data_IF_426929249025
#
_entry.id   IF_426929249025
#
_cell.length_a   1.000
_cell.length_b   1.000
_cell.length_c   1.000
_cell.angle_alpha   90.00
_cell.angle_beta   90.00
_cell.angle_gamma   90.00
#
_symmetry.space_group_name_H-M   'P 1'
#
loop_
_entity.id
_entity.type
_entity.pdbx_description
1 polymer ?
#
# COMPACT_ATOMS: atom_id res chain seq x y z
N UNK A 1 -15.21 4.74 -5.65
CA UNK A 1 -13.84 5.50 -6.00
C UNK A 1 -14.35 6.43 -5.01
N UNK A 2 -14.91 7.03 -4.74
CA UNK A 2 -14.79 8.60 -3.46
C UNK A 2 -14.62 7.68 -1.81
N UNK A 3 -15.36 6.04 -1.54
CA UNK A 3 -14.94 5.55 -0.18
C UNK A 3 -13.06 5.23 -0.83
N UNK A 4 -12.40 4.60 -1.62
CA UNK A 4 -11.21 4.50 -1.79
C UNK A 4 -10.54 5.68 -1.34
N UNK A 5 -10.94 7.07 -1.53
CA UNK A 5 -10.47 7.96 -1.86
C UNK A 5 -10.46 8.68 -0.06
N UNK A 6 -11.67 8.46 0.65
CA UNK A 6 -11.59 8.73 1.86
C UNK A 6 -11.00 7.93 2.44
N UNK A 7 -10.82 6.53 2.66
CA UNK A 7 -10.20 5.53 3.08
C UNK A 7 -8.81 6.37 3.52
N UNK A 8 -8.42 6.14 2.04
CA UNK A 8 -6.76 6.64 2.22
C UNK A 8 -6.28 7.67 2.76
N UNK A 9 -7.15 9.20 2.85
CA UNK A 9 -6.80 10.30 3.20
C UNK A 9 -7.35 9.91 4.81
N UNK A 10 -8.13 9.23 5.47
CA UNK A 10 -8.32 8.99 6.76
C UNK A 10 -7.02 8.37 7.56
N UNK A 11 -6.88 6.92 6.99
CA UNK A 11 -5.96 6.27 7.36
C UNK A 11 -4.52 6.78 7.06
N UNK A 12 -4.37 7.67 6.54
CA UNK A 12 -2.82 8.26 6.71
C UNK A 12 -3.29 9.28 7.27
N UNK A 13 -4.31 10.19 7.79
CA UNK A 13 -4.32 11.08 8.74
C UNK A 13 -4.05 10.65 10.17
N UNK A 14 -4.52 9.39 10.09
CA UNK A 14 -4.28 8.37 12.04
C UNK A 14 -3.45 7.96 11.51
N UNK A 15 -2.30 7.39 10.17
CA UNK A 15 -1.07 7.38 10.28
C UNK A 15 -0.30 8.83 10.91
N UNK A 16 -0.69 9.34 10.79
CA UNK A 16 0.71 10.79 10.91
C UNK A 16 0.39 10.76 12.50
N UNK A 17 -1.25 11.03 12.99
CA UNK A 17 -1.09 11.09 14.31
C UNK A 17 -0.60 10.25 15.41
N UNK A 18 -0.87 8.54 15.15
CA UNK A 18 0.04 7.59 15.64
C UNK A 18 1.84 7.77 15.35
N UNK A 19 2.02 7.91 14.35
CA UNK A 19 3.20 8.19 13.97
C UNK A 19 4.12 9.45 15.20
N UNK A 20 2.99 10.80 15.06
CA UNK A 20 3.61 11.50 16.70
C UNK A 20 3.80 10.75 17.58
N UNK A 21 2.78 9.97 17.88
CA UNK A 21 2.96 9.95 20.10
C UNK A 21 4.01 8.36 19.54
N UNK A 22 4.24 7.50 18.83
CA UNK A 22 5.05 6.31 18.52
C UNK A 22 6.09 6.40 17.92
N UNK A 23 6.10 7.58 16.66
CA UNK A 23 7.63 7.67 16.16
C UNK A 23 9.10 7.47 17.05
N UNK A 24 9.25 8.06 18.15
CA UNK A 24 10.48 7.98 18.93
C UNK A 24 10.63 6.33 19.27
N UNK A 25 9.79 5.71 19.38
CA UNK A 25 9.82 4.42 19.93
C UNK A 25 9.79 3.58 18.58
N UNK A 26 9.42 3.67 17.84
CA UNK A 26 9.69 2.61 16.13
C UNK A 26 10.18 3.56 15.40
N UNK A 27 11.11 4.51 15.15
CA UNK A 27 11.88 5.01 14.19
C UNK A 27 13.63 4.23 14.50
N UNK A 28 13.83 3.67 15.28
CA UNK A 28 15.08 2.44 15.52
C UNK A 28 14.81 1.61 14.51
N UNK A 29 13.55 0.73 14.32
CA UNK A 29 12.77 -0.21 13.71
C UNK A 29 12.34 -0.21 12.29
N UNK A 30 12.20 0.90 12.12
CA UNK A 30 11.09 1.61 11.17
C UNK A 30 11.60 0.72 9.71
N UNK A 31 12.82 0.85 9.18
CA UNK A 31 12.98 0.06 8.25
C UNK A 31 12.97 -1.70 8.05
N UNK A 32 12.75 -2.30 9.37
CA UNK A 32 13.21 -3.73 8.91
C UNK A 32 11.01 -3.96 9.49
N UNK A 33 10.58 -3.42 10.21
CA UNK A 33 8.90 -2.92 9.46
C UNK A 33 8.94 -3.03 8.54
N UNK A 34 9.33 -1.89 7.87
CA UNK A 34 8.96 -1.55 6.31
C UNK A 34 9.25 -3.13 5.25
N UNK A 35 10.53 -3.33 5.87
CA UNK A 35 10.78 -4.66 5.18
C UNK A 35 10.24 -5.80 5.28
N UNK A 36 10.00 -6.17 6.22
CA UNK A 36 8.68 -7.02 6.60
C UNK A 36 7.49 -6.65 6.46
N UNK A 37 6.86 -5.98 6.52
CA UNK A 37 5.34 -5.58 5.66
C UNK A 37 5.77 -6.18 3.97
N UNK A 38 6.85 -5.18 3.28
CA UNK A 38 6.72 -5.63 2.10
C UNK A 38 7.36 -7.15 1.45
N UNK A 39 7.71 -7.86 2.33
CA UNK A 39 7.90 -8.93 2.45
C UNK A 39 7.20 -10.15 2.46
N UNK A 40 6.12 -9.70 3.30
CA UNK A 40 4.87 -9.98 3.72
C UNK A 40 3.48 -10.06 2.45
N UNK A 41 3.49 -8.77 1.84
CA UNK A 41 2.99 -8.65 0.65
C UNK A 41 3.65 -9.10 -0.38
N UNK A 42 4.91 -9.50 -0.81
CA UNK A 42 5.42 -10.16 -2.00
C UNK A 42 5.03 -11.71 -1.52
N UNK A 43 5.45 -12.09 -0.87
CA UNK A 43 4.69 -13.60 -0.31
C UNK A 43 3.58 -13.84 -0.59
N UNK A 44 2.43 -12.83 -0.25
CA UNK A 44 1.50 -13.01 -0.67
C UNK A 44 0.85 -13.15 -1.99
N UNK A 45 1.19 -12.00 -2.93
CA UNK A 45 1.27 -11.93 -3.98
C UNK A 45 1.82 -13.16 -5.30
N UNK A 46 3.04 -14.04 -4.16
CA UNK A 46 3.61 -15.41 -4.93
C UNK A 46 2.68 -16.78 -4.56
N UNK A 47 2.10 -16.71 -3.48
CA UNK A 47 0.85 -17.62 -2.92
C UNK A 47 -0.49 -17.60 -3.95
N UNK A 48 -0.85 -16.39 -4.47
CA UNK A 48 -1.72 -15.95 -4.94
C UNK A 48 -1.59 -16.47 -6.74
N UNK A 49 -0.52 -16.38 -7.11
CA UNK A 49 0.42 -17.81 -8.47
C UNK A 49 -0.37 -18.70 -8.77
N UNK A 50 -0.93 -19.36 -7.16
CA UNK A 50 -0.90 -20.81 -7.16
C UNK A 50 -2.09 -20.98 -6.97
N UNK A 51 -3.31 -19.79 -6.60
CA UNK A 51 -4.37 -19.82 -6.13
C UNK A 51 -5.02 -20.11 -6.97
N UNK A 52 -6.17 -20.58 -7.96
CA UNK A 52 -7.17 -20.36 -8.42
C UNK A 52 -8.93 -20.02 -7.40
N UNK A 53 -8.05 -19.04 -6.97
CA UNK A 53 -9.61 -17.90 -6.44
C UNK A 53 -10.32 -17.81 -7.11
N UNK A 54 -11.76 -18.18 -7.09
CA UNK A 54 -12.38 -17.02 -8.07
C UNK A 54 -12.55 -15.59 -7.73
N UNK A 55 -12.90 -14.74 -8.21
CA UNK A 55 -13.11 -13.48 -8.72
C UNK A 55 -13.82 -13.00 -7.15
N UNK A 56 -12.99 -12.28 -6.59
CA UNK A 56 -13.81 -11.80 -5.39
C UNK A 56 -14.91 -11.01 -5.57
N UNK A 57 -16.06 -11.31 -5.45
CA UNK A 57 -17.28 -10.63 -5.55
C UNK A 57 -17.58 -9.89 -4.20
N UNK A 58 -17.61 -8.40 -4.75
CA UNK A 58 -17.76 -7.58 -3.36
C UNK A 58 -19.73 -7.00 -3.94
N UNK A 59 -20.30 -8.08 -2.76
CA UNK A 59 -21.59 -8.22 -3.32
C UNK A 59 -22.04 -7.69 -1.96
N UNK A 60 -21.29 -7.21 -1.17
CA UNK A 60 -21.81 -6.87 0.02
C UNK A 60 -21.16 -5.64 1.01
N UNK A 61 -21.82 -4.48 1.29
CA UNK A 61 -21.26 -3.02 2.01
C UNK A 61 -20.20 -3.42 2.95
N UNK A 62 -20.15 -4.35 3.43
CA UNK A 62 -19.26 -4.97 4.52
C UNK A 62 -18.03 -5.20 4.22
N UNK A 63 -18.33 -6.47 3.03
CA UNK A 63 -16.64 -6.49 2.55
C UNK A 63 -15.91 -5.54 1.13
N UNK A 64 -17.12 -4.62 0.67
CA UNK A 64 -16.04 -3.28 0.09
C UNK A 64 -15.68 -2.94 1.20
N UNK A 65 -16.12 -2.18 2.82
CA UNK A 65 -15.45 -2.02 3.71
C UNK A 65 -14.24 -2.13 3.79
N UNK A 66 -14.01 -3.61 4.07
CA UNK A 66 -12.64 -4.51 4.48
C UNK A 66 -12.01 -4.57 3.22
N UNK A 67 -12.19 -4.53 2.35
CA UNK A 67 -10.97 -4.37 0.90
C UNK A 67 -10.85 -2.95 0.80
N UNK A 68 -11.31 -1.94 1.00
CA UNK A 68 -11.15 -0.53 0.67
C UNK A 68 -10.35 0.22 2.49
N UNK A 69 -10.71 -0.71 3.23
CA UNK A 69 -9.46 -0.60 4.43
C UNK A 69 -8.46 -1.31 3.83
N UNK A 70 -8.20 -2.67 3.71
CA UNK A 70 -6.85 -2.85 3.30
C UNK A 70 -6.44 -2.44 2.30
N UNK A 71 -6.65 -1.73 1.38
CA UNK A 71 -5.89 -1.34 0.04
C UNK A 71 -5.58 -0.29 0.87
N UNK A 72 -6.48 0.55 1.69
CA UNK A 72 -5.51 1.82 2.35
C UNK A 72 -4.28 1.39 3.47
N UNK A 73 -3.95 0.60 3.71
CA UNK A 73 -3.25 0.35 4.48
C UNK A 73 -1.68 0.70 4.45
N UNK A 74 -1.71 0.53 3.50
CA UNK A 74 -0.40 1.58 2.82
C UNK A 74 -0.25 3.17 3.14
N UNK A 75 -1.20 3.65 2.61
CA UNK A 75 -1.61 5.15 3.33
C UNK A 75 -1.50 5.75 4.67
N UNK A 76 -2.12 4.63 5.40
CA UNK A 76 -1.29 4.43 7.17
C UNK A 76 0.15 4.45 7.38
N UNK A 77 0.30 3.40 6.33
CA UNK A 77 1.77 3.31 7.20
C UNK A 77 2.77 4.50 6.37
N UNK A 78 2.47 5.02 5.50
CA UNK A 78 3.57 6.34 4.79
C UNK A 78 3.14 7.41 6.10
N UNK A 79 1.75 7.40 6.06
CA UNK A 79 1.54 8.60 7.23
C UNK A 79 2.13 8.36 8.65
N UNK A 80 2.29 7.22 9.05
CA UNK A 80 2.94 6.92 10.63
C UNK A 80 4.34 7.02 10.08
N UNK A 81 5.12 6.78 8.88
CA UNK A 81 6.50 7.01 8.97
C UNK A 81 6.59 8.27 8.28
N UNK A 82 5.98 9.65 8.34
CA UNK A 82 6.06 10.72 7.67
C UNK A 82 5.60 11.72 8.59
N UNK A 83 5.51 11.57 10.25
CA UNK A 83 4.91 12.02 10.95
C UNK A 83 6.15 13.82 11.48
N UNK A 84 7.35 13.72 11.21
CA UNK A 84 8.23 14.76 11.63
C UNK A 84 8.60 15.74 10.15
N UNK A 85 7.56 14.86 9.22
CA UNK A 85 8.76 16.01 7.98
C UNK A 85 7.69 16.46 7.01
N UNK A 86 6.12 16.57 7.23
CA UNK A 86 5.24 17.20 6.49
C UNK A 86 5.03 18.65 6.50
N UNK A 87 6.17 19.29 6.24
CA UNK A 87 5.82 20.90 5.53
C UNK A 87 4.69 21.17 4.64
N UNK A 88 3.97 19.96 3.92
CA UNK A 88 3.01 20.81 2.99
C UNK A 88 2.12 19.35 3.33
N UNK A 89 1.24 18.82 4.54
CA UNK A 89 0.46 18.07 4.76
C UNK A 89 -0.84 18.46 3.58
N UNK A 90 -1.56 19.59 3.50
CA UNK A 90 -2.55 19.57 2.69
C UNK A 90 -2.32 19.13 1.23
N UNK A 91 -0.88 19.61 0.84
CA UNK A 91 -0.29 19.09 -0.82
C UNK A 91 -0.70 17.75 -0.93
N UNK A 92 0.22 17.31 0.51
CA UNK A 92 -0.37 15.05 0.42
C UNK A 92 -1.74 14.63 0.54
N UNK A 93 -2.06 15.22 1.27
CA UNK A 93 -3.49 15.00 1.92
C UNK A 93 -4.32 15.23 0.00
N UNK A 94 -4.27 16.19 -0.58
CA UNK A 94 -4.59 16.15 -2.10
C UNK A 94 -4.45 15.12 -2.74
N UNK A 95 -2.58 15.40 -3.22
CA UNK A 95 -2.24 14.08 -3.81
C UNK A 95 -3.15 12.79 -3.37
N UNK A 96 -2.75 12.21 -2.06
CA UNK A 96 -3.48 11.17 -2.02
C UNK A 96 -5.03 10.73 -2.39
N UNK A 97 -5.34 11.90 -2.25
CA UNK A 97 -7.14 11.65 -2.61
C UNK A 97 -7.44 11.76 -3.58
N UNK A 98 -6.53 12.32 -4.83
CA UNK A 98 -6.88 12.19 -6.51
C UNK A 98 -6.16 10.71 -6.91
N UNK A 99 -4.86 10.32 -6.53
CA UNK A 99 -4.04 9.61 -7.07
C UNK A 99 -4.48 8.02 -6.88
N UNK A 100 -4.96 7.60 -5.60
CA UNK A 100 -5.91 6.44 -5.00
C UNK A 100 -6.83 6.17 -6.38
N UNK A 101 -8.29 6.96 -6.68
CA UNK A 101 -9.17 7.03 -7.20
C UNK A 101 -8.76 6.75 -8.67
N UNK A 102 -7.96 7.83 -9.37
CA UNK A 102 -7.47 7.76 -10.54
C UNK A 102 -6.47 6.60 -10.94
N UNK A 103 -6.07 5.74 -9.73
CA UNK A 103 -5.48 4.46 -10.42
C UNK A 103 -6.13 3.55 -9.67
N UNK A 104 -7.28 3.39 -8.89
CA UNK A 104 -8.30 2.48 -9.30
C UNK A 104 -8.92 2.81 -10.83
N UNK A 105 -9.42 3.68 -11.36
CA UNK A 105 -9.96 3.72 -12.71
C UNK A 105 -9.29 3.84 -13.44
N UNK A 106 -7.57 3.83 -13.95
CA UNK A 106 -6.86 3.21 -14.66
C UNK A 106 -7.09 2.04 -14.75
N UNK A 107 -6.83 0.90 -13.30
CA UNK A 107 -6.70 -0.23 -13.50
C UNK A 107 -8.35 -1.18 -13.99
N UNK A 108 -9.24 -0.19 -13.19
CA UNK A 108 -10.53 -0.63 -13.82
C UNK A 108 -10.34 -0.53 -15.73
N UNK A 109 -9.90 0.43 -16.13
CA UNK A 109 -10.14 0.08 -17.68
C UNK A 109 -9.15 -0.50 -18.18
N UNK A 110 -7.62 -1.06 -18.00
CA UNK A 110 -6.93 -2.04 -18.11
C UNK A 110 -7.37 -3.12 -17.86
N UNK A 111 -8.22 -3.57 -16.97
CA UNK A 111 -8.25 -5.20 -16.99
C UNK A 111 -8.67 -6.03 -17.92
N UNK A 112 -9.21 -5.29 -18.72
CA UNK A 112 -9.49 -6.42 -20.13
C UNK A 112 -8.69 -7.32 -20.57
N UNK A 113 -7.65 -6.04 -20.82
CA UNK A 113 -6.35 -6.19 -21.59
C UNK A 113 -5.26 -6.99 -20.61
N UNK A 114 -5.47 -6.81 -19.24
CA UNK A 114 -4.30 -7.41 -18.46
C UNK A 114 -4.72 -8.75 -18.21
N UNK A 115 -6.00 -8.93 -18.17
CA UNK A 115 -7.02 -10.59 -17.65
C UNK A 115 -6.52 -11.40 -18.60
N UNK A 116 -6.32 -10.71 -20.33
CA UNK A 116 -6.20 -11.67 -21.39
C UNK A 116 -4.61 -12.30 -21.17
N UNK A 117 -3.40 -11.12 -20.39
CA UNK A 117 -2.23 -11.23 -21.01
C UNK A 117 -1.42 -12.78 -19.57
N UNK A 118 -2.39 -13.34 -19.03
CA UNK A 118 -1.58 -14.14 -17.72
C UNK A 118 -2.20 -13.11 -16.47
N UNK A 119 -3.39 -13.56 -15.72
CA UNK A 119 -3.18 -13.45 -14.28
C UNK A 119 -1.99 -13.73 -13.54
N UNK A 120 -1.00 -14.95 -14.02
CA UNK A 120 0.25 -15.32 -13.21
C UNK A 120 1.10 -13.86 -13.25
N UNK A 121 1.08 -13.59 -14.55
CA UNK A 121 2.09 -12.60 -14.85
C UNK A 121 1.94 -11.52 -13.82
N UNK A 122 0.59 -11.11 -13.67
CA UNK A 122 0.51 -9.93 -12.45
C UNK A 122 0.83 -9.72 -11.58
N UNK A 123 0.40 -11.47 -10.95
CA UNK A 123 0.90 -11.47 -9.34
C UNK A 123 2.31 -11.81 -8.99
N UNK A 124 3.36 -11.97 -10.33
CA UNK A 124 4.49 -12.45 -10.15
C UNK A 124 5.53 -10.93 -10.30
N UNK A 125 4.92 -10.28 -10.71
CA UNK A 125 5.74 -8.78 -11.36
C UNK A 125 5.04 -8.03 -9.94
N UNK A 126 3.89 -8.28 -9.75
CA UNK A 126 3.49 -7.31 -8.47
C UNK A 126 4.29 -8.13 -7.06
N UNK A 127 4.49 -9.01 -7.05
CA UNK A 127 5.50 -9.93 -5.85
C UNK A 127 6.95 -9.21 -6.12
N UNK A 128 7.75 -9.28 -7.20
CA UNK A 128 8.74 -9.01 -7.72
C UNK A 128 8.92 -7.31 -7.21
N UNK A 129 7.78 -6.22 -7.32
CA UNK A 129 8.03 -5.38 -6.85
C UNK A 129 8.23 -4.90 -5.93
N UNK A 130 6.84 -5.62 -5.24
CA UNK A 130 7.26 -5.57 -3.45
C UNK A 130 8.64 -6.33 -2.80
N UNK A 131 9.14 -7.19 -3.70
CA UNK A 131 10.53 -7.55 -3.27
C UNK A 131 11.35 -6.40 -3.48
N UNK A 132 11.42 -5.92 -4.34
CA UNK A 132 12.62 -4.84 -5.01
C UNK A 132 12.60 -3.79 -4.13
N UNK A 133 11.55 -3.37 -3.20
CA UNK A 133 11.10 -2.02 -3.08
C UNK A 133 11.66 -2.41 -1.18
N UNK A 134 11.46 -3.44 -0.61
CA UNK A 134 11.68 -3.61 0.62
C UNK A 134 13.17 -3.96 0.12
N UNK A 135 13.76 -4.72 -0.12
CA UNK A 135 15.08 -4.77 -0.49
C UNK A 135 15.77 -3.27 -0.32
N UNK A 136 15.73 -2.90 -1.00
CA UNK A 136 16.03 -1.35 -1.46
C UNK A 136 16.22 -0.50 0.00
N UNK A 137 14.91 -0.40 0.72
CA UNK A 137 14.40 0.09 1.88
C UNK A 137 15.71 -0.53 3.19
N UNK A 138 15.97 -1.44 2.93
CA UNK A 138 16.87 -2.20 3.93
C UNK A 138 18.45 -2.32 3.65
N UNK A 139 18.42 -1.93 2.12
CA UNK A 139 19.55 -2.13 1.76
C UNK A 139 20.15 -0.36 2.00
N UNK A 140 19.60 0.42 1.86
CA UNK A 140 19.45 1.74 2.19
C UNK A 140 19.98 2.22 3.17
N UNK A 141 19.05 1.41 3.91
CA UNK A 141 19.55 1.69 5.79
C UNK A 141 20.89 1.36 6.30
N UNK A 142 21.20 -0.08 5.64
CA UNK A 142 22.10 -0.89 6.11
C UNK A 142 23.75 -0.40 5.26
N UNK A 143 23.23 0.52 4.55
CA UNK A 143 25.12 1.53 3.54
C UNK A 143 24.74 2.63 4.32
N UNK A 144 24.30 2.88 5.59
CA UNK A 144 24.64 4.15 6.16
C UNK A 144 24.37 5.65 5.50
N UNK A 145 22.96 5.62 4.61
CA UNK A 145 22.04 6.16 3.90
C UNK A 145 21.30 7.59 4.33
N UNK A 146 22.07 7.18 6.07
CA UNK A 146 21.23 8.47 6.73
C UNK A 146 21.42 8.30 8.11
#
# INVERSE_FOLDING_TARGET
LISISLAHVLLFLIGVKIGDEIGPLISKYDHWVSFTVFLFLSLSCYKDLFSEEPVFKLDNVFKILITTLALSIDAFAVGASSHHEIEYLGLVIIIIGISAPFFCYLGYKLKNEMIKHSHKLLHFSEGTFFLIIGSFILYSHLSGGY
#
